data_IF_890103078439
#
_entry.id   IF_890103078439
#
_cell.length_a   1.000
_cell.length_b   1.000
_cell.length_c   1.000
_cell.angle_alpha   90.00
_cell.angle_beta   90.00
_cell.angle_gamma   90.00
#
_symmetry.space_group_name_H-M   'P 1'
#
loop_
_entity.id
_entity.type
_entity.pdbx_description
1 polymer ?
#
# COMPACT_ATOMS: atom_id res chain seq x y z
N UNK A 1 -6.01 -6.83 8.35
CA UNK A 1 -4.81 -7.15 9.26
C UNK A 1 -4.47 -8.50 9.32
N UNK A 2 -5.49 -8.57 9.86
CA UNK A 2 -5.80 -10.53 9.79
C UNK A 2 -4.83 -11.42 9.14
N UNK A 3 -5.35 -11.26 7.69
CA UNK A 3 -4.97 -11.31 6.41
C UNK A 3 -3.61 -11.15 6.35
N UNK A 4 -2.90 -9.69 6.38
CA UNK A 4 -1.74 -9.31 6.52
C UNK A 4 -1.16 -10.01 7.11
N UNK A 5 -1.21 -10.19 8.73
CA UNK A 5 -0.42 -11.27 9.55
C UNK A 5 0.04 -12.62 8.77
N UNK A 6 -1.23 -13.67 8.48
CA UNK A 6 -0.80 -14.50 7.94
C UNK A 6 -0.29 -14.41 6.78
N UNK A 7 -0.22 -13.86 5.78
CA UNK A 7 0.60 -13.10 4.92
C UNK A 7 2.11 -13.85 4.90
N UNK A 8 2.26 -12.40 6.19
CA UNK A 8 3.91 -12.10 6.38
C UNK A 8 4.26 -13.51 7.04
N UNK A 9 3.39 -14.51 8.40
CA UNK A 9 3.89 -15.02 9.14
C UNK A 9 4.04 -16.68 8.36
N UNK A 10 3.49 -16.75 7.58
CA UNK A 10 3.63 -18.36 6.66
C UNK A 10 4.01 -17.83 4.83
N UNK A 11 4.43 -16.77 4.93
CA UNK A 11 5.50 -16.39 3.85
C UNK A 11 4.62 -16.83 2.33
N UNK A 12 3.33 -16.42 2.79
CA UNK A 12 2.43 -17.03 2.09
C UNK A 12 2.74 -17.06 0.10
N UNK A 13 3.00 -15.39 0.12
CA UNK A 13 3.94 -14.89 -1.00
C UNK A 13 5.19 -15.31 -2.17
N UNK A 14 5.89 -15.73 -0.75
CA UNK A 14 7.16 -16.55 -1.36
C UNK A 14 7.44 -16.95 -2.79
N UNK A 15 6.09 -17.91 -2.85
CA UNK A 15 6.39 -18.64 -4.03
C UNK A 15 6.04 -17.74 -5.26
N UNK A 16 5.25 -16.38 -5.90
CA UNK A 16 5.55 -15.36 -6.19
C UNK A 16 7.06 -14.46 -6.58
N UNK A 17 7.81 -14.32 -5.26
CA UNK A 17 8.44 -13.88 -5.24
C UNK A 17 9.98 -14.78 -6.35
N UNK A 18 9.49 -16.07 -5.65
CA UNK A 18 10.47 -17.26 -6.37
C UNK A 18 10.36 -17.32 -7.94
N UNK A 19 9.02 -17.04 -8.60
CA UNK A 19 8.38 -17.26 -9.43
C UNK A 19 8.95 -16.39 -10.53
N UNK A 20 8.60 -14.74 -9.99
CA UNK A 20 9.35 -13.68 -10.83
C UNK A 20 10.96 -13.30 -10.67
N UNK A 21 11.94 -13.89 -9.73
CA UNK A 21 13.47 -14.16 -9.68
C UNK A 21 13.60 -15.55 -10.65
N UNK A 22 13.04 -16.52 -11.34
CA UNK A 22 13.48 -17.57 -12.01
C UNK A 22 12.62 -17.19 -13.26
N UNK A 23 11.75 -16.30 -13.28
CA UNK A 23 11.19 -15.60 -14.97
C UNK A 23 11.90 -14.63 -15.58
N UNK A 24 12.18 -14.18 -14.97
CA UNK A 24 13.31 -12.50 -15.64
C UNK A 24 14.84 -12.48 -15.40
N UNK A 25 14.78 -12.68 -16.72
CA UNK A 25 17.01 -12.37 -16.56
C UNK A 25 17.26 -10.84 -16.31
N UNK A 26 16.62 -9.62 -16.34
CA UNK A 26 17.08 -8.25 -15.74
C UNK A 26 17.05 -8.13 -14.25
N UNK A 27 18.21 -8.12 -13.89
CA UNK A 27 17.91 -8.06 -12.25
C UNK A 27 17.04 -6.33 -11.88
N UNK A 28 17.44 -5.56 -13.20
CA UNK A 28 16.38 -4.12 -12.39
C UNK A 28 15.22 -4.72 -12.34
N UNK A 29 14.98 -5.02 -13.25
CA UNK A 29 13.32 -5.66 -13.77
C UNK A 29 12.98 -6.36 -12.54
N UNK A 30 13.46 -7.35 -12.07
CA UNK A 30 13.77 -8.07 -10.76
C UNK A 30 12.96 -7.06 -9.78
N UNK A 31 13.95 -6.44 -9.37
CA UNK A 31 13.70 -5.50 -8.49
C UNK A 31 12.52 -4.39 -8.31
N UNK A 32 12.51 -4.01 -9.29
CA UNK A 32 11.43 -3.18 -9.53
C UNK A 32 9.94 -3.87 -9.45
N UNK A 33 9.54 -5.25 -9.92
CA UNK A 33 8.72 -5.83 -9.82
C UNK A 33 8.63 -6.45 -8.56
N UNK A 34 9.97 -6.95 -7.97
CA UNK A 34 9.62 -7.11 -6.42
C UNK A 34 8.80 -6.67 -5.19
N UNK A 35 9.76 -4.99 -5.77
CA UNK A 35 9.24 -3.45 -4.56
C UNK A 35 7.83 -3.42 -5.20
N UNK A 36 7.39 -3.43 -6.37
CA UNK A 36 5.96 -3.66 -6.71
C UNK A 36 5.05 -4.31 -6.21
N UNK A 37 5.23 -5.05 -6.22
CA UNK A 37 4.14 -6.28 -5.53
C UNK A 37 4.16 -6.21 -4.35
N UNK A 38 5.53 -6.25 -3.83
CA UNK A 38 5.68 -5.78 -1.75
C UNK A 38 4.78 -4.51 -1.85
N UNK A 39 4.75 -3.56 -2.86
CA UNK A 39 4.22 -2.40 -2.16
C UNK A 39 2.85 -2.17 -2.20
N UNK A 40 2.62 -3.53 -3.26
CA UNK A 40 0.36 -3.53 -3.75
C UNK A 40 0.12 -4.53 -2.79
N UNK A 41 0.70 -5.14 -1.68
CA UNK A 41 0.22 -6.18 -0.94
C UNK A 41 -0.33 -5.31 0.51
N UNK A 42 -1.58 -5.19 0.32
CA UNK A 42 -2.16 -5.01 1.86
C UNK A 42 -2.32 -5.64 2.90
N UNK A 43 -0.58 -5.68 3.17
CA UNK A 43 0.16 -6.34 4.38
C UNK A 43 0.44 -4.37 5.02
N UNK A 44 -0.01 -4.88 6.13
CA UNK A 44 1.25 -3.57 7.16
C UNK A 44 2.77 -4.10 7.34
N UNK A 45 3.24 -3.41 7.13
CA UNK A 45 4.75 -3.09 7.36
C UNK A 45 5.69 -4.10 5.81
N UNK A 46 4.55 -4.14 4.50
CA UNK A 46 4.76 -3.87 3.10
C UNK A 46 6.56 -3.58 3.05
N UNK A 47 6.97 -2.15 3.62
CA UNK A 47 8.06 -1.74 3.06
C UNK A 47 8.88 -2.50 3.77
N UNK A 48 8.84 -3.00 4.97
CA UNK A 48 9.78 -4.26 5.48
C UNK A 48 9.51 -5.84 4.62
N UNK A 49 8.67 -6.22 4.31
CA UNK A 49 8.96 -7.35 3.37
C UNK A 49 9.48 -6.89 2.36
N UNK A 50 9.12 -5.58 1.80
CA UNK A 50 9.94 -5.55 0.20
C UNK A 50 11.22 -5.18 0.65
N UNK A 51 11.81 -4.70 1.61
CA UNK A 51 12.87 -4.74 2.20
C UNK A 51 13.84 -6.17 2.43
N UNK A 52 13.27 -6.60 3.38
CA UNK A 52 13.56 -8.02 3.30
C UNK A 52 14.02 -9.01 2.15
N UNK A 53 12.89 -8.74 1.23
CA UNK A 53 13.36 -9.34 -0.44
C UNK A 53 14.53 -8.75 -0.57
N UNK A 54 14.91 -8.09 -0.98
CA UNK A 54 15.85 -6.76 -1.66
C UNK A 54 16.86 -7.12 -0.87
N UNK A 55 16.94 -7.61 0.45
CA UNK A 55 18.12 -7.87 1.10
C UNK A 55 18.38 -9.18 0.62
N UNK A 56 17.70 -10.02 0.16
CA UNK A 56 18.09 -11.53 -0.51
C UNK A 56 19.02 -11.51 -1.65
N UNK A 57 18.77 -10.15 -2.37
CA UNK A 57 19.32 -9.50 -3.68
C UNK A 57 20.12 -8.35 -3.63
N UNK A 58 20.29 -7.90 -2.73
CA UNK A 58 21.42 -6.34 -2.68
C UNK A 58 22.78 -7.27 -1.68
N UNK A 59 23.37 -6.34 -2.51
CA UNK A 59 25.05 -6.60 -1.93
C UNK A 59 25.41 -6.62 -0.23
N UNK A 60 25.90 -7.16 0.30
CA UNK A 60 25.93 -7.48 1.40
C UNK A 60 26.28 -6.03 2.59
N UNK A 61 27.63 -4.93 1.56
CA UNK A 61 28.02 -3.94 2.17
C UNK A 61 27.89 -2.97 0.91
N UNK A 62 28.31 -1.76 0.68
CA UNK A 62 28.79 -0.61 -0.04
C UNK A 62 27.50 0.70 -0.79
N UNK A 63 27.83 0.77 -1.79
CA UNK A 63 26.63 2.13 -2.43
C UNK A 63 25.46 1.04 -3.11
N UNK A 64 25.60 0.19 -3.41
CA UNK A 64 24.44 -0.95 -4.17
C UNK A 64 23.47 -0.96 -2.90
N UNK A 65 23.67 -1.09 -1.75
CA UNK A 65 22.56 -1.25 -0.61
C UNK A 65 21.83 -0.40 -0.52
N UNK A 66 22.38 1.19 -0.70
CA UNK A 66 21.62 2.44 -0.61
C UNK A 66 20.65 2.62 -1.53
N UNK A 67 21.37 2.51 -2.99
CA UNK A 67 20.21 2.46 -4.15
C UNK A 67 19.19 1.54 -4.36
N UNK A 68 19.43 0.16 -3.63
CA UNK A 68 18.13 -0.65 -3.87
C UNK A 68 17.19 -0.05 -2.25
N UNK A 69 17.79 0.38 -1.70
CA UNK A 69 16.62 0.95 -0.82
C UNK A 69 15.98 2.06 -0.62
N UNK A 70 16.80 3.01 -1.70
CA UNK A 70 16.11 4.03 -3.06
C UNK A 70 14.87 3.28 -3.98
N UNK A 71 15.32 2.52 -4.26
CA UNK A 71 13.94 1.71 -5.46
C UNK A 71 13.45 1.25 -4.69
N UNK A 72 13.47 0.73 -3.57
CA UNK A 72 12.24 0.09 -2.85
C UNK A 72 11.55 1.11 -2.58
N UNK A 73 11.76 2.05 -1.55
CA UNK A 73 11.15 3.80 -0.84
C UNK A 73 10.28 4.07 -2.59
N UNK A 74 11.35 4.26 -4.09
CA UNK A 74 10.30 5.15 -4.53
C UNK A 74 9.07 3.48 -5.23
N UNK A 75 9.32 2.94 -5.49
CA UNK A 75 8.37 1.41 -6.04
C UNK A 75 7.77 1.44 -5.38
N UNK A 76 7.61 0.91 -3.73
CA UNK A 76 6.68 0.80 -2.47
C UNK A 76 5.68 2.25 -2.33
N UNK A 77 6.27 3.51 -2.27
CA UNK A 77 5.23 4.43 -1.53
C UNK A 77 4.30 5.24 -3.10
N UNK A 78 4.69 5.52 -4.16
CA UNK A 78 3.75 5.19 -5.32
C UNK A 78 2.07 4.98 -5.25
N UNK A 79 1.91 3.83 -4.68
CA UNK A 79 0.49 3.55 -3.86
C UNK A 79 -0.21 4.17 -3.32
N UNK A 80 0.47 4.74 -2.63
CA UNK A 80 -0.29 5.49 -1.53
C UNK A 80 -1.34 6.77 -1.90
N UNK A 81 -1.04 6.86 -3.58
CA UNK A 81 -1.72 7.30 -4.55
C UNK A 81 -2.66 6.99 -5.59
N UNK A 82 -2.77 5.86 -5.22
CA UNK A 82 -3.82 4.73 -6.28
C UNK A 82 -4.42 3.88 -5.81
N UNK A 83 -3.96 3.17 -4.73
CA UNK A 83 -3.84 1.82 -4.16
C UNK A 83 -5.42 2.01 -3.90
N UNK A 84 -6.32 1.09 -3.85
CA UNK A 84 -8.06 1.24 -3.50
C UNK A 84 -8.49 0.67 -2.26
N UNK A 85 -6.93 0.55 -1.50
CA UNK A 85 -6.60 -0.67 0.06
C UNK A 85 -5.62 0.41 0.95
N UNK A 86 -5.59 1.39 0.13
CA UNK A 86 -4.41 2.29 0.87
C UNK A 86 -5.63 3.61 2.05
N UNK A 87 -5.87 4.09 3.06
CA UNK A 87 -6.32 5.00 3.20
C UNK A 87 -5.89 6.49 2.89
N UNK A 88 -5.11 6.58 2.46
CA UNK A 88 -4.62 7.66 1.81
C UNK A 88 -5.57 8.18 0.42
N UNK A 89 -6.39 6.99 -0.15
CA UNK A 89 -7.11 7.26 -1.11
C UNK A 89 -8.53 6.94 -1.00
N UNK A 90 -8.80 6.20 -0.18
CA UNK A 90 -10.34 5.93 0.34
C UNK A 90 -10.70 7.09 1.51
N UNK A 91 -10.22 7.38 2.38
CA UNK A 91 -10.78 8.71 2.78
C UNK A 91 -11.29 9.62 2.21
N UNK A 92 -10.15 10.25 0.95
CA UNK A 92 -10.99 11.60 0.11
C UNK A 92 -11.79 10.93 -0.56
N UNK A 93 -12.13 9.88 -1.29
CA UNK A 93 -12.94 9.46 -2.18
C UNK A 93 -14.16 9.42 -1.39
N UNK A 94 -14.12 9.15 0.10
CA UNK A 94 -15.31 8.70 1.20
C UNK A 94 -15.89 10.29 1.25
N UNK A 95 -14.46 11.30 1.60
CA UNK A 95 -14.81 12.54 2.29
C UNK A 95 -15.47 13.54 1.18
N UNK A 96 -15.19 13.39 -0.34
CA UNK A 96 -15.38 13.81 -1.66
C UNK A 96 -16.56 13.62 -1.83
N UNK A 97 -17.06 11.86 -1.79
CA UNK A 97 -18.05 11.33 -2.75
C UNK A 97 -17.88 11.04 -4.19
N UNK A 98 -16.52 10.77 -4.35
CA UNK A 98 -15.64 10.71 -5.49
C UNK A 98 -16.00 8.91 -6.07
N UNK A 99 -15.81 8.55 -7.53
CA UNK A 99 -16.21 7.00 -7.20
C UNK A 99 -13.83 7.06 -7.40
N UNK A 100 -13.99 6.35 -7.70
CA UNK A 100 -12.01 5.14 -7.64
C UNK A 100 -11.77 5.19 -8.96
N UNK A 101 -12.43 5.65 -10.06
CA UNK A 101 -12.21 5.98 -11.54
C UNK A 101 -12.00 7.44 -11.79
N UNK A 102 -12.55 7.94 -11.10
CA UNK A 102 -12.80 10.01 -10.82
C UNK A 102 -11.59 10.08 -10.30
N UNK A 103 -11.11 9.30 -9.28
CA UNK A 103 -10.00 10.11 -8.33
C UNK A 103 -8.55 9.09 -9.28
N UNK A 104 -8.51 8.17 -9.49
CA UNK A 104 -7.60 7.70 -10.58
C UNK A 104 -7.12 8.66 -11.67
N UNK A 105 -8.42 9.19 -12.30
CA UNK A 105 -8.43 10.83 -13.21
C UNK A 105 -7.84 11.66 -12.73
N UNK A 106 -7.91 12.29 -11.70
CA UNK A 106 -7.21 13.50 -10.75
C UNK A 106 -5.88 13.51 -10.67
N UNK A 107 -5.40 11.97 -10.50
CA UNK A 107 -4.17 12.06 -9.81
C UNK A 107 -3.42 11.29 -11.28
N UNK A 108 -4.11 11.13 -12.26
CA UNK A 108 -3.22 10.51 -13.33
C UNK A 108 -2.59 11.19 -13.66
N UNK A 109 -1.85 12.74 -13.68
CA UNK A 109 -0.16 13.30 -14.18
C UNK A 109 0.46 13.34 -13.40
N UNK A 110 -0.10 13.08 -11.80
CA UNK A 110 0.82 13.23 -11.18
C UNK A 110 1.78 11.29 -11.02
N UNK A 111 0.67 10.06 -10.82
CA UNK A 111 1.10 8.84 -11.26
C UNK A 111 2.03 9.30 -12.55
N UNK A 112 1.72 9.83 -13.41
CA UNK A 112 2.41 9.40 -14.63
C UNK A 112 4.16 9.60 -14.31
N UNK A 113 4.48 10.93 -14.19
CA UNK A 113 5.69 11.91 -13.77
C UNK A 113 6.16 11.18 -12.59
N UNK A 114 5.29 10.66 -11.51
CA UNK A 114 6.12 9.79 -10.34
C UNK A 114 6.66 8.00 -11.44
N UNK A 115 5.93 7.55 -12.14
CA UNK A 115 6.46 6.35 -12.81
C UNK A 115 7.61 6.94 -13.73
N UNK A 116 7.67 7.60 -14.06
CA UNK A 116 8.85 8.39 -15.09
C UNK A 116 9.67 8.63 -14.52
N UNK A 117 9.84 9.18 -12.97
CA UNK A 117 11.20 9.67 -12.49
C UNK A 117 11.46 7.98 -11.83
N UNK A 118 10.51 7.51 -11.42
CA UNK A 118 11.12 6.18 -10.90
C UNK A 118 11.65 5.05 -11.90
N UNK A 119 11.47 5.01 -13.23
CA UNK A 119 11.95 4.07 -14.52
C UNK A 119 13.56 4.96 -14.53
N UNK A 120 13.27 6.53 -15.02
CA UNK A 120 14.76 6.99 -15.06
C UNK A 120 15.37 6.66 -13.74
N UNK A 121 14.68 7.03 -12.77
CA UNK A 121 15.87 6.53 -11.76
C UNK A 121 16.45 5.03 -11.64
N UNK A 122 15.67 4.09 -12.17
CA UNK A 122 16.08 2.69 -11.60
C UNK A 122 17.15 2.65 -13.24
N UNK A 123 16.84 2.99 -14.42
CA UNK A 123 17.56 2.67 -15.41
C UNK A 123 19.19 3.83 -15.45
N UNK A 124 18.90 4.89 -14.73
CA UNK A 124 20.61 5.62 -14.64
C UNK A 124 21.32 5.24 -13.35
N UNK A 125 20.64 4.77 -12.02
CA UNK A 125 21.39 4.33 -11.17
C UNK A 125 22.06 3.07 -10.58
N UNK A 126 20.99 2.43 -10.99
CA UNK A 126 21.44 0.62 -10.37
C UNK A 126 21.88 0.31 -12.04
N UNK A 127 22.60 -0.59 -11.24
CA UNK A 127 23.47 -1.42 -12.71
C UNK A 127 22.96 -3.12 -12.27
N UNK A 128 22.95 -3.78 -13.45
CA UNK A 128 22.71 -5.19 -13.37
C UNK A 128 23.91 -5.49 -12.53
N UNK A 129 25.09 -5.52 -12.63
CA UNK A 129 26.39 -6.21 -12.26
C UNK A 129 26.59 -5.88 -10.36
N UNK A 130 25.49 -5.19 -9.67
CA UNK A 130 25.38 -4.46 -8.10
C UNK A 130 24.18 -5.64 -7.83
N UNK A 131 23.54 -6.65 -8.45
CA UNK A 131 22.55 -7.33 -8.05
C UNK A 131 22.93 -8.88 -8.38
N UNK A 132 22.93 -9.82 -7.39
CA UNK A 132 23.00 -11.06 -7.51
C UNK A 132 21.30 -11.67 -6.96
N UNK A 133 20.93 -12.02 -8.05
CA UNK A 133 19.62 -12.85 -8.04
C UNK A 133 20.09 -14.22 -7.75
N UNK A 134 19.37 -14.89 -6.35
CA UNK A 134 19.59 -16.46 -6.27
C UNK A 134 18.56 -16.82 -6.98
N UNK A 135 18.39 -17.87 -7.88
CA UNK A 135 16.61 -18.41 -8.29
C UNK A 135 16.63 -19.18 -7.05
N UNK A 136 15.01 -19.07 -6.64
CA UNK A 136 14.39 -19.68 -5.70
C UNK A 136 13.63 -20.66 -6.21
N UNK A 137 13.12 -21.64 -5.15
CA UNK A 137 12.21 -22.61 -5.39
C UNK A 137 10.60 -22.26 -5.52
N UNK A 138 10.01 -22.78 -6.45
CA UNK A 138 8.54 -22.30 -6.12
C UNK A 138 7.88 -23.16 -7.08
N UNK A 139 6.91 -23.46 -6.56
CA UNK A 139 5.44 -24.27 -7.41
C UNK A 139 4.50 -23.61 -8.00
N UNK A 140 4.40 -23.42 -9.03
CA UNK A 140 3.30 -22.79 -9.79
C UNK A 140 1.71 -23.25 -8.96
N UNK A 141 1.20 -24.00 -8.28
CA UNK A 141 0.01 -24.29 -7.96
C UNK A 141 0.07 -23.55 -6.50
N UNK A 142 0.71 -23.03 -6.06
CA UNK A 142 1.27 -22.44 -4.26
C UNK A 142 1.04 -20.58 -4.78
N UNK A 143 1.55 -20.25 -6.25
CA UNK A 143 1.27 -19.30 -6.50
C UNK A 143 0.01 -19.01 -6.69
N UNK A 144 -0.77 -19.64 -7.49
CA UNK A 144 -2.26 -19.38 -8.08
C UNK A 144 -3.02 -19.75 -6.69
N UNK A 145 -2.83 -20.90 -5.93
CA UNK A 145 -3.30 -20.68 -4.56
C UNK A 145 -3.20 -19.82 -3.79
N UNK A 146 -1.80 -19.05 -3.52
CA UNK A 146 -2.05 -18.15 -2.42
C UNK A 146 -2.03 -16.34 -2.82
N UNK A 147 -2.01 -16.37 -4.48
CA UNK A 147 -1.71 -15.12 -4.92
C UNK A 147 -3.02 -14.95 -5.21
N UNK A 148 -3.64 -15.69 -6.42
CA UNK A 148 -4.70 -15.41 -7.27
C UNK A 148 -6.30 -14.78 -5.83
N UNK A 149 -6.50 -15.59 -5.31
CA UNK A 149 -7.31 -15.41 -4.52
C UNK A 149 -7.66 -13.47 -3.95
N UNK A 150 -5.91 -13.65 -3.36
CA UNK A 150 -5.98 -11.87 -3.57
C UNK A 150 -6.48 -10.69 -4.75
N UNK A 151 -5.77 -10.86 -5.66
CA UNK A 151 -6.32 -10.42 -6.87
C UNK A 151 -7.95 -10.60 -7.02
N UNK A 152 -8.11 -11.74 -7.32
CA UNK A 152 -9.42 -11.90 -7.26
C UNK A 152 -10.78 -10.92 -6.28
N UNK A 153 -9.90 -10.82 -4.94
CA UNK A 153 -10.91 -10.24 -4.09
C UNK A 153 -10.80 -8.65 -4.41
N UNK A 154 -9.61 -8.06 -4.47
CA UNK A 154 -9.30 -7.02 -4.72
C UNK A 154 -9.91 -5.79 -6.35
N UNK A 155 -9.61 -6.56 -7.69
CA UNK A 155 -10.96 -6.62 -8.50
C UNK A 155 -12.07 -6.97 -8.62
N UNK A 156 -13.06 -7.71 -7.69
CA UNK A 156 -14.65 -7.71 -6.93
C UNK A 156 -14.58 -6.36 -6.01
N UNK A 157 -13.70 -5.77 -5.44
CA UNK A 157 -14.01 -4.99 -4.71
C UNK A 157 -13.87 -3.05 -5.53
N UNK A 158 -12.60 -3.21 -6.54
CA UNK A 158 -12.66 -2.23 -7.43
C UNK A 158 -14.02 -2.04 -8.32
N UNK A 159 -14.40 -3.51 -8.76
CA UNK A 159 -15.89 -3.88 -9.46
C UNK A 159 -16.86 -2.79 -9.01
N UNK A 160 -17.07 -3.50 -7.64
CA UNK A 160 -18.20 -2.79 -6.95
C UNK A 160 -17.81 -2.79 -5.25
N UNK A 161 -17.82 -1.46 -5.17
CA UNK A 161 -17.14 -1.18 -3.28
C UNK A 161 -18.23 -1.59 -2.19
N UNK A 162 -19.62 -1.84 -2.62
CA UNK A 162 -20.30 -2.23 -1.75
C UNK A 162 -20.00 -3.96 -1.01
N UNK A 163 -19.05 -4.96 -2.02
CA UNK A 163 -18.70 -6.02 -1.56
C UNK A 163 -17.33 -6.27 -0.59
N UNK A 164 -16.77 -5.15 -0.37
CA UNK A 164 -15.62 -4.70 0.39
C UNK A 164 -15.82 -5.88 1.54
N UNK A 165 -16.30 -5.85 2.34
CA UNK A 165 -16.81 -6.71 3.82
C UNK A 165 -16.74 -7.96 3.12
N UNK A 166 -17.46 -8.45 2.45
CA UNK A 166 -17.11 -9.97 1.75
C UNK A 166 -16.40 -10.65 1.04
N UNK A 167 -15.28 -9.58 0.06
CA UNK A 167 -14.19 -10.06 -0.50
C UNK A 167 -13.48 -10.25 0.38
N UNK A 168 -13.72 -9.28 1.33
CA UNK A 168 -12.12 -9.50 2.28
C UNK A 168 -12.11 -10.15 3.77
N UNK A 169 -13.64 -10.19 3.76
CA UNK A 169 -14.12 -11.32 4.98
C UNK A 169 -13.28 -12.96 4.24
N UNK A 170 -13.97 -12.90 3.13
CA UNK A 170 -13.85 -14.44 2.44
C UNK A 170 -12.62 -14.58 2.21
N UNK A 171 -11.38 -13.67 2.03
CA UNK A 171 -9.89 -13.81 1.53
C UNK A 171 -9.63 -14.11 2.82
N UNK A 172 -9.86 -13.48 4.02
CA UNK A 172 -8.96 -13.86 5.84
C UNK A 172 -9.68 -15.32 5.95
N UNK A 173 -10.69 -15.61 5.12
CA UNK A 173 -11.18 -16.89 6.21
C UNK A 173 -10.22 -17.95 5.36
N UNK A 174 -10.21 -18.07 3.87
CA UNK A 174 -9.44 -18.32 2.90
C UNK A 174 -7.78 -18.42 3.18
N UNK A 175 -7.56 -17.43 3.91
CA UNK A 175 -6.36 -17.98 4.40
C UNK A 175 -5.95 -18.11 5.65
N UNK A 176 -6.69 -18.03 6.54
CA UNK A 176 -7.28 -18.93 7.53
C UNK A 176 -7.32 -20.12 7.33
N UNK A 177 -7.67 -20.69 6.35
CA UNK A 177 -7.99 -21.65 5.77
C UNK A 177 -6.42 -22.69 5.49
N UNK A 178 -5.88 -22.00 4.62
CA UNK A 178 -4.46 -22.18 3.64
C UNK A 178 -3.33 -22.27 4.78
N UNK A 179 -3.54 -21.43 5.87
CA UNK A 179 -2.29 -21.42 7.13
C UNK A 179 -2.72 -22.52 7.78
N UNK A 180 -3.94 -23.00 7.95
CA UNK A 180 -4.36 -24.00 9.30
C UNK A 180 -3.82 -23.25 10.53
N UNK A 181 -4.48 -21.67 10.96
CA UNK A 181 -4.33 -20.76 11.74
C UNK A 181 -5.52 -20.73 12.64
N UNK A 182 -6.28 -21.68 13.37
CA UNK A 182 -7.41 -21.87 13.73
C UNK A 182 -7.68 -21.03 15.11
N UNK A 183 -6.10 -20.60 16.08
CA UNK A 183 -6.15 -20.04 17.15
C UNK A 183 -6.28 -19.07 17.20
N UNK A 184 -7.85 -18.29 17.39
CA UNK A 184 -8.41 -17.25 17.55
C UNK A 184 -7.70 -15.95 18.60
N UNK A 185 -6.64 -16.30 19.67
CA UNK A 185 -5.41 -15.46 20.23
C UNK A 185 -4.58 -14.72 19.06
N UNK A 186 -4.40 -15.61 18.44
CA UNK A 186 -3.15 -15.99 17.61
C UNK A 186 -3.97 -14.33 16.62
N UNK A 187 -4.93 -14.81 16.06
CA UNK A 187 -5.45 -14.02 14.95
C UNK A 187 -6.19 -12.76 15.55
N UNK A 188 -6.37 -12.55 16.82
CA UNK A 188 -6.73 -11.56 17.39
C UNK A 188 -5.62 -10.26 17.65
N UNK A 189 -4.02 -11.34 17.56
CA UNK A 189 -2.75 -10.86 18.22
C UNK A 189 -2.43 -10.11 16.46
N UNK A 190 -2.81 -10.64 15.22
CA UNK A 190 -2.75 -9.42 14.48
C UNK A 190 -3.30 -8.44 14.12
N UNK A 191 -4.12 -8.14 14.80
CA UNK A 191 -5.45 -6.91 14.49
C UNK A 191 -4.23 -5.91 15.41
N UNK A 192 -4.32 -4.18 14.95
CA UNK A 192 -3.43 -3.11 15.19
C UNK A 192 -4.82 -2.71 15.63
N UNK A 193 -4.90 -2.67 16.95
CA UNK A 193 -6.04 -1.98 18.53
C UNK A 193 -5.49 -1.02 17.88
N UNK A 194 -4.57 -0.41 17.90
CA UNK A 194 -4.52 1.29 18.15
C UNK A 194 -4.59 2.06 16.64
N UNK A 195 -4.61 1.02 15.44
CA UNK A 195 -4.90 1.53 14.12
C UNK A 195 -6.51 1.41 14.07
N UNK A 196 -7.40 0.26 14.85
CA UNK A 196 -8.93 0.43 14.73
C UNK A 196 -9.40 1.43 15.50
N UNK A 197 -8.63 1.92 16.55
CA UNK A 197 -9.42 3.01 17.89
C UNK A 197 -9.02 4.37 16.55
N UNK A 198 -8.01 4.81 16.07
CA UNK A 198 -7.71 5.69 15.24
C UNK A 198 -8.45 5.92 13.91
N UNK A 199 -8.74 4.76 13.43
CA UNK A 199 -10.05 4.95 12.23
C UNK A 199 -11.02 5.13 12.71
N UNK A 200 -11.61 4.69 14.40
CA UNK A 200 -12.87 5.07 14.74
C UNK A 200 -13.12 6.76 14.99
N UNK A 201 -11.73 6.90 15.99
CA UNK A 201 -11.74 8.62 16.19
C UNK A 201 -12.16 9.45 14.94
N UNK A 202 -11.48 8.95 13.98
CA UNK A 202 -11.43 9.89 12.69
C UNK A 202 -12.80 9.68 11.92
N UNK A 203 -13.51 8.66 11.90
CA UNK A 203 -14.96 8.35 11.55
C UNK A 203 -15.88 9.28 12.54
N UNK A 204 -15.61 8.92 13.85
CA UNK A 204 -16.75 9.32 14.81
C UNK A 204 -16.34 11.06 14.37
N UNK A 205 -15.16 11.87 14.17
CA UNK A 205 -14.68 13.07 13.86
C UNK A 205 -15.41 13.66 12.72
N UNK A 206 -15.29 12.80 11.89
CA UNK A 206 -15.95 13.16 10.72
C UNK A 206 -17.50 13.38 10.52
N UNK A 207 -18.10 12.34 11.30
CA UNK A 207 -19.65 12.17 11.44
C UNK A 207 -19.58 13.55 12.36
N UNK A 208 -19.22 13.86 13.58
CA UNK A 208 -19.33 15.03 14.31
C UNK A 208 -19.07 16.31 13.16
N UNK A 209 -18.36 16.75 12.44
CA UNK A 209 -18.11 17.62 11.08
C UNK A 209 -19.52 17.93 10.18
N UNK A 210 -19.52 16.47 10.03
CA UNK A 210 -21.24 16.65 9.43
C UNK A 210 -22.20 17.22 9.86
N UNK A 211 -22.77 16.72 11.13
CA UNK A 211 -23.72 16.83 12.19
C UNK A 211 -23.34 18.90 12.22
N UNK A 212 -22.37 19.64 12.06
CA UNK A 212 -22.02 20.86 12.44
C UNK A 212 -21.90 21.40 11.29
N UNK A 213 -22.21 21.09 9.87
CA UNK A 213 -20.70 21.39 8.67
C UNK A 213 -21.59 22.68 8.59
N UNK A 214 -22.90 23.20 9.01
CA UNK A 214 -23.01 25.01 8.60
C UNK A 214 -22.34 25.42 9.72
N UNK A 215 -22.20 24.81 11.33
CA UNK A 215 -21.30 25.49 11.77
C UNK A 215 -19.94 25.93 11.75
N UNK A 216 -19.26 24.75 11.07
CA UNK A 216 -17.76 24.82 10.73
C UNK A 216 -17.70 25.84 9.56
N UNK A 217 -18.32 25.41 8.75
CA UNK A 217 -18.18 26.40 7.21
C UNK A 217 -17.96 28.11 7.58
N UNK A 218 -19.19 28.77 8.75
CA UNK A 218 -19.09 29.44 9.27
C UNK A 218 -18.24 29.94 9.70
N UNK A 219 -17.71 29.17 10.87
CA UNK A 219 -16.38 29.07 11.48
C UNK A 219 -14.93 29.22 10.53
N UNK A 220 -14.87 28.82 9.68
CA UNK A 220 -13.99 28.29 8.18
C UNK A 220 -13.51 29.55 7.41
N UNK A 221 -15.20 29.82 7.39
CA UNK A 221 -15.33 31.31 6.46
C UNK A 221 -14.76 32.91 6.83
N UNK A 222 -14.69 32.94 8.66
CA UNK A 222 -14.33 33.81 8.78
C UNK A 222 -12.65 33.72 9.80
N UNK A 223 -12.22 32.84 9.09
CA UNK A 223 -11.15 32.32 9.67
C UNK A 223 -10.02 32.68 8.56
N UNK A 224 -8.90 32.70 9.16
CA UNK A 224 -7.59 32.76 8.23
C UNK A 224 -7.71 31.21 7.49
N UNK A 225 -8.44 30.11 8.05
CA UNK A 225 -8.20 28.55 7.22
C UNK A 225 -9.42 28.80 6.49
N UNK A 226 -10.19 29.60 5.74
CA UNK A 226 -11.02 29.41 4.93
C UNK A 226 -10.30 28.79 3.52
N UNK A 227 -11.29 27.69 3.60
CA UNK A 227 -10.30 26.52 2.31
C UNK A 227 -10.59 27.19 0.93
N UNK A 228 -11.88 28.34 0.40
CA UNK A 228 -11.89 28.72 -0.72
C UNK A 228 -11.16 29.69 -0.77
N UNK A 229 -9.97 30.31 0.02
CA UNK A 229 -8.34 31.36 0.18
C UNK A 229 -7.52 30.71 -0.42
N UNK A 230 -6.85 31.26 -1.19
CA UNK A 230 -5.61 30.60 -1.08
C UNK A 230 -4.48 30.54 -0.02
N UNK A 231 -4.27 31.59 0.99
CA UNK A 231 -3.87 31.39 2.01
C UNK A 231 -4.46 30.56 3.30
N UNK A 232 -5.74 30.43 3.16
CA UNK A 232 -6.47 29.09 3.90
C UNK A 232 -6.12 27.72 2.92
N UNK A 233 -6.08 27.76 1.94
CA UNK A 233 -5.59 26.95 1.44
C UNK A 233 -3.80 25.76 1.68
N UNK A 234 -2.99 26.90 1.68
CA UNK A 234 -1.85 27.08 2.61
C UNK A 234 -1.61 27.03 4.16
N UNK A 235 -2.64 27.19 4.85
CA UNK A 235 -2.59 27.48 5.98
C UNK A 235 -2.85 25.77 6.61
N UNK A 236 -3.86 25.29 6.17
CA UNK A 236 -4.48 23.86 6.62
C UNK A 236 -3.42 22.75 5.66
N UNK A 237 -2.72 22.80 4.70
CA UNK A 237 -1.63 22.27 4.03
C UNK A 237 -0.44 22.01 4.72
N UNK A 238 -0.20 23.27 5.74
CA UNK A 238 0.69 23.63 6.54
C UNK A 238 0.94 22.82 7.94
N UNK A 239 -0.59 23.26 8.39
CA UNK A 239 -0.72 22.14 9.49
C UNK A 239 -0.73 20.74 9.37
N UNK A 240 -1.59 20.61 7.97
CA UNK A 240 -1.77 18.76 7.90
C UNK A 240 -0.14 18.22 7.61
N UNK A 241 0.64 19.31 7.04
CA UNK A 241 1.60 18.60 6.90
C UNK A 241 2.86 18.77 8.39
N UNK A 242 2.75 19.61 9.15
CA UNK A 242 3.41 19.54 10.73
C UNK A 242 2.51 18.56 11.38
N UNK A 243 1.30 18.15 11.38
CA UNK A 243 1.10 17.09 12.18
C UNK A 243 1.49 15.64 11.59
N UNK A 244 2.12 15.47 10.45
CA UNK A 244 2.27 14.27 9.69
C UNK A 244 3.77 14.07 10.62
N UNK A 245 4.33 15.14 11.38
CA UNK A 245 5.52 14.65 12.30
C UNK A 245 5.48 14.54 13.48
N UNK A 246 4.05 14.60 14.20
CA UNK A 246 4.13 14.10 15.62
C UNK A 246 3.21 12.78 15.55
#
# INVERSE_FOLDING_TARGET
MITAGLAKEYALFAPAFAYVRNTFRSNKFVVVLLSAIGGILPIEGRVTVSAGLLDTVAPKEGHGREKLGIVDYLSTHHYYLWSPLEKTVILPIAAFGLTYTAWLGLIAPLLVVSFVFIAWYIWSQVHDEEITITPGNFKLSAVMRNVVPMFVAVGLYIYNSSWMIGCFGFLTLYYIFISQQWNIKKLLGYVRWDVLLWVFAVIALGNYMKTYDAAWQTMLKTSVLDPHTFVGMVAISAIGFTASFL
#
